data_IF_739806593964
#
_entry.id   IF_739806593964
#
_cell.length_a   1.000
_cell.length_b   1.000
_cell.length_c   1.000
_cell.angle_alpha   90.00
_cell.angle_beta   90.00
_cell.angle_gamma   90.00
#
_symmetry.space_group_name_H-M   'P 1'
#
loop_
_entity.id
_entity.type
_entity.pdbx_description
1 polymer ?
#
# COMPACT_ATOMS: atom_id res chain seq x y z
N UNK A 1 22.85 22.83 3.64
CA UNK A 1 22.12 21.11 3.88
C UNK A 1 21.41 20.15 2.65
N UNK A 2 21.38 19.57 1.99
CA UNK A 2 20.63 18.67 1.56
C UNK A 2 20.39 17.73 2.30
N UNK A 3 18.26 18.61 1.98
CA UNK A 3 17.67 17.13 2.99
C UNK A 3 17.95 15.80 2.48
N UNK A 4 18.54 14.62 2.85
CA UNK A 4 18.56 13.55 2.95
C UNK A 4 17.43 13.15 2.63
N UNK A 5 17.02 12.04 1.23
CA UNK A 5 15.64 11.63 1.71
C UNK A 5 15.72 10.89 3.02
N UNK A 6 13.93 11.54 3.42
CA UNK A 6 13.78 10.77 4.06
C UNK A 6 13.45 9.37 3.91
N UNK A 7 13.71 8.58 4.85
CA UNK A 7 13.38 7.05 4.50
C UNK A 7 12.12 6.99 4.28
N UNK A 8 11.30 6.61 3.12
CA UNK A 8 10.21 6.24 2.95
C UNK A 8 10.28 4.63 3.41
N UNK A 9 8.98 4.55 4.18
CA UNK A 9 9.06 3.00 4.77
C UNK A 9 7.21 2.30 3.91
N UNK A 10 7.88 1.34 3.33
CA UNK A 10 6.16 0.83 2.69
C UNK A 10 5.27 0.20 3.63
N UNK A 11 4.19 0.41 4.32
CA UNK A 11 3.88 -0.16 4.80
C UNK A 11 2.07 -0.66 4.26
N UNK A 12 1.68 -2.09 4.80
CA UNK A 12 0.27 -2.22 3.98
C UNK A 12 -0.30 -1.40 5.29
N UNK A 13 -1.83 -1.12 4.79
CA UNK A 13 -3.01 -0.18 5.38
C UNK A 13 -3.78 -1.50 6.23
N UNK A 14 -4.29 -2.01 7.60
CA UNK A 14 -4.83 -2.88 8.02
C UNK A 14 -6.06 -2.15 8.11
N UNK A 15 -6.36 -1.02 8.34
CA UNK A 15 -7.98 -0.58 8.31
C UNK A 15 -7.73 0.49 7.36
N UNK A 16 -9.28 1.43 7.30
CA UNK A 16 -9.33 2.44 6.35
C UNK A 16 -9.01 3.69 7.17
N UNK A 17 -7.83 4.88 6.61
CA UNK A 17 -6.94 5.39 6.89
C UNK A 17 -7.50 6.49 6.17
N UNK A 18 -6.72 7.56 6.84
CA UNK A 18 -6.77 9.19 6.22
C UNK A 18 -4.82 9.72 6.14
N UNK A 19 -4.60 9.77 5.46
CA UNK A 19 -2.92 10.21 5.70
C UNK A 19 -2.37 11.39 4.73
N UNK A 20 -2.45 12.76 4.96
CA UNK A 20 -2.00 13.55 4.06
C UNK A 20 -3.19 13.92 3.38
N UNK A 21 -4.27 13.79 3.94
CA UNK A 21 -6.04 14.11 2.80
C UNK A 21 -5.92 13.47 1.97
N UNK A 22 -5.61 11.96 2.13
CA UNK A 22 -5.94 10.98 1.02
C UNK A 22 -6.45 9.96 1.84
N UNK A 23 -7.45 9.55 1.48
CA UNK A 23 -8.01 7.93 2.01
C UNK A 23 -7.61 6.95 1.30
N UNK A 24 -7.13 6.34 2.21
CA UNK A 24 -6.49 4.62 2.28
C UNK A 24 -7.60 3.44 2.56
N UNK A 25 -7.24 2.45 1.87
CA UNK A 25 -8.57 1.36 2.06
C UNK A 25 -7.59 0.17 2.49
N UNK A 26 -8.34 -0.70 3.18
CA UNK A 26 -7.25 -2.31 3.72
C UNK A 26 -6.56 -2.85 2.62
N UNK A 27 -5.05 -3.61 2.92
CA UNK A 27 -4.35 -3.36 1.66
C UNK A 27 -3.95 -2.94 0.53
N UNK A 28 -3.90 -1.51 0.84
CA UNK A 28 -3.21 -0.60 0.09
C UNK A 28 -2.00 -0.50 0.73
N UNK A 29 -0.94 -0.35 -0.19
CA UNK A 29 0.59 -0.51 0.29
C UNK A 29 0.55 1.68 0.16
N UNK A 30 1.31 1.97 1.03
CA UNK A 30 1.34 3.26 1.17
C UNK A 30 2.79 2.96 1.97
N UNK A 31 3.49 4.19 1.31
CA UNK A 31 4.88 5.16 1.54
C UNK A 31 4.50 6.03 2.89
N UNK A 32 5.57 5.79 3.84
CA UNK A 32 5.26 6.96 5.22
C UNK A 32 6.76 6.86 5.89
N UNK A 33 6.89 7.97 6.20
CA UNK A 33 8.11 7.89 6.75
C UNK A 33 7.54 7.71 8.56
N UNK A 34 8.86 7.30 8.64
CA UNK A 34 9.34 6.94 10.69
C UNK A 34 8.03 7.03 11.80
N UNK A 35 7.63 8.50 11.79
CA UNK A 35 6.78 9.74 12.38
C UNK A 35 5.14 8.67 12.29
N UNK A 36 5.18 8.84 10.97
CA UNK A 36 3.99 8.77 10.58
C UNK A 36 3.80 7.22 10.72
N UNK A 37 4.63 6.58 10.79
CA UNK A 37 4.34 4.67 10.74
C UNK A 37 4.33 4.35 12.73
N UNK A 38 4.90 5.39 12.96
CA UNK A 38 5.16 5.23 14.37
C UNK A 38 3.72 5.31 15.40
N UNK A 39 3.14 6.39 14.38
CA UNK A 39 2.23 6.89 15.33
C UNK A 39 0.87 6.33 15.15
N UNK A 40 0.77 6.02 13.73
CA UNK A 40 -0.23 4.85 12.63
C UNK A 40 0.30 3.49 12.95
N UNK A 41 1.22 2.64 14.12
CA UNK A 41 1.25 1.47 13.82
C UNK A 41 0.50 0.64 14.71
N UNK A 42 -0.91 0.92 15.02
CA UNK A 42 -2.00 0.24 15.05
C UNK A 42 -3.16 0.07 13.50
N UNK A 43 -2.69 0.98 13.16
CA UNK A 43 -3.16 0.77 11.83
C UNK A 43 -2.52 0.37 10.09
N UNK A 44 -0.90 0.65 10.73
CA UNK A 44 -0.29 0.28 9.56
C UNK A 44 0.95 -0.93 9.68
N UNK A 45 1.20 -1.76 9.46
CA UNK A 45 1.84 -2.84 9.26
C UNK A 45 3.13 -2.57 7.62
N UNK A 46 4.23 -2.37 8.51
CA UNK A 46 5.53 -2.55 7.86
C UNK A 46 6.41 -3.71 7.71
N UNK A 47 5.64 -5.00 8.07
CA UNK A 47 6.06 -6.38 8.09
C UNK A 47 6.45 -6.65 6.76
N UNK A 48 7.78 -6.70 5.66
CA UNK A 48 7.79 -7.02 4.46
C UNK A 48 6.76 -8.08 4.17
N UNK A 49 6.90 -9.22 4.96
CA UNK A 49 5.43 -10.29 4.36
C UNK A 49 4.15 -9.61 4.52
N UNK A 50 3.86 -8.88 5.09
CA UNK A 50 2.70 -7.90 4.88
C UNK A 50 2.47 -7.41 3.50
N UNK A 51 3.71 -6.64 3.46
CA UNK A 51 3.46 -5.71 2.52
C UNK A 51 3.67 -6.45 1.09
N UNK A 52 4.14 -7.71 1.09
CA UNK A 52 4.50 -8.29 -0.04
C UNK A 52 3.06 -9.15 -0.52
N UNK A 53 2.25 -9.55 0.59
CA UNK A 53 1.03 -10.15 0.74
C UNK A 53 0.04 -9.08 0.28
N UNK A 54 -0.17 -7.60 0.17
CA UNK A 54 -0.76 -6.64 -0.18
C UNK A 54 -0.70 -6.44 -1.40
N UNK A 55 0.08 -6.31 -2.09
CA UNK A 55 1.02 -6.13 -3.25
C UNK A 55 0.09 -7.51 -4.23
N UNK A 56 0.45 -8.84 -3.87
CA UNK A 56 -0.06 -9.87 -4.62
C UNK A 56 -1.44 -9.19 -4.62
N UNK A 57 -2.29 -9.29 -3.59
CA UNK A 57 -3.44 -8.64 -4.03
C UNK A 57 -3.99 -7.92 -5.33
N UNK A 58 -3.22 -7.11 -5.59
CA UNK A 58 -3.18 -6.17 -6.59
C UNK A 58 -2.74 -6.60 -7.64
N UNK A 59 -1.29 -7.06 -7.74
CA UNK A 59 -0.82 -7.94 -8.57
C UNK A 59 -2.31 -8.99 -9.24
N UNK A 60 -2.58 -9.61 -8.69
CA UNK A 60 -3.44 -10.75 -9.37
C UNK A 60 -4.89 -10.09 -9.59
N UNK A 61 -5.58 -8.92 -8.85
CA UNK A 61 -6.92 -7.75 -9.53
C UNK A 61 -6.11 -7.35 -10.86
N UNK A 62 -5.20 -7.06 -10.99
CA UNK A 62 -4.85 -6.33 -12.18
C UNK A 62 -4.95 -7.52 -12.87
N UNK A 63 -4.80 -8.82 -13.04
CA UNK A 63 -4.46 -9.94 -13.60
C UNK A 63 -5.79 -10.12 -14.26
N UNK A 64 -6.66 -10.14 -13.62
CA UNK A 64 -8.07 -10.68 -13.21
C UNK A 64 -8.92 -9.55 -14.39
N UNK A 65 -8.34 -8.88 -14.50
CA UNK A 65 -9.01 -7.67 -14.96
C UNK A 65 -8.67 -7.90 -16.60
N UNK A 66 -7.49 -7.81 -17.05
CA UNK A 66 -6.43 -7.96 -18.37
C UNK A 66 -7.46 -9.38 -18.89
N UNK A 67 -7.19 -10.58 -17.78
CA UNK A 67 -8.48 -11.31 -19.00
C UNK A 67 -9.27 -11.30 -18.84
N UNK A 68 -10.52 -10.50 -18.14
CA UNK A 68 -11.65 -10.14 -18.26
C UNK A 68 -11.88 -9.38 -19.42
N UNK A 69 -10.93 -8.32 -20.17
CA UNK A 69 -10.98 -7.43 -21.56
C UNK A 69 -10.64 -8.01 -22.61
N UNK A 70 -9.93 -9.35 -22.11
CA UNK A 70 -9.52 -10.17 -23.41
C UNK A 70 -10.48 -10.87 -23.81
N UNK A 71 -11.11 -11.56 -22.96
CA UNK A 71 -12.56 -12.11 -23.19
C UNK A 71 -13.38 -11.99 -23.74
N UNK A 72 -13.85 -10.32 -23.47
CA UNK A 72 -14.90 -9.87 -23.86
C UNK A 72 -14.83 -9.57 -25.27
N UNK A 73 -13.12 -9.11 -25.64
CA UNK A 73 -12.84 -8.66 -27.29
C UNK A 73 -13.23 -9.68 -28.22
N UNK A 74 -13.22 -11.33 -27.71
CA UNK A 74 -13.55 -12.52 -28.59
C UNK A 74 -15.17 -12.48 -28.73
#
# INVERSE_FOLDING_TARGET
MTRSKIGLIKARVLVTVEINGKISQPNDVIEVDDDTLWDRRASLDADPAAVAYAESLHAKAKRKRELERELTLE
#
